data_IF_982310583101
#
_entry.id   IF_982310583101
#
_cell.length_a   1.000
_cell.length_b   1.000
_cell.length_c   1.000
_cell.angle_alpha   90.00
_cell.angle_beta   90.00
_cell.angle_gamma   90.00
#
_symmetry.space_group_name_H-M   'P 1'
#
loop_
_entity.id
_entity.type
_entity.pdbx_description
1 polymer ?
#
# COMPACT_ATOMS: atom_id res chain seq x y z
N UNK A 1 -20.54 -17.91 34.72
CA UNK A 1 -21.66 -17.76 33.34
C UNK A 1 -20.49 -16.48 33.44
N UNK A 2 -20.30 -15.32 34.62
CA UNK A 2 -19.10 -14.46 34.29
C UNK A 2 -18.24 -14.83 33.50
N UNK A 3 -17.69 -15.74 34.35
CA UNK A 3 -16.16 -15.89 33.55
C UNK A 3 -15.94 -16.33 32.11
N UNK A 4 -17.40 -16.90 31.56
CA UNK A 4 -17.03 -17.08 30.15
C UNK A 4 -17.14 -16.16 29.46
N UNK A 5 -18.13 -14.69 29.93
CA UNK A 5 -18.51 -13.41 29.12
C UNK A 5 -16.64 -12.74 29.65
N UNK A 6 -16.48 -12.78 30.44
CA UNK A 6 -15.27 -12.20 30.99
C UNK A 6 -13.73 -12.91 29.46
N UNK A 7 -13.79 -14.14 29.57
CA UNK A 7 -12.58 -14.63 28.24
C UNK A 7 -13.10 -14.79 27.34
N UNK A 8 -14.43 -14.19 27.23
CA UNK A 8 -15.19 -14.11 25.74
C UNK A 8 -14.84 -12.08 25.38
N UNK A 9 -15.01 -11.38 25.89
CA UNK A 9 -14.28 -10.20 25.56
C UNK A 9 -13.39 -10.02 25.87
N UNK A 10 -11.97 -10.40 26.62
CA UNK A 10 -10.92 -10.56 26.41
C UNK A 10 -10.34 -11.08 24.99
N UNK A 11 -10.90 -12.03 24.82
CA UNK A 11 -10.28 -12.87 23.62
C UNK A 11 -10.82 -12.03 22.15
N UNK A 12 -11.84 -11.09 22.18
CA UNK A 12 -12.35 -10.62 20.84
C UNK A 12 -11.89 -9.10 21.21
N UNK A 13 -11.60 -8.58 22.21
CA UNK A 13 -9.99 -7.55 22.10
C UNK A 13 -8.75 -8.11 21.92
N UNK A 14 -8.13 -8.88 22.15
CA UNK A 14 -7.18 -9.67 21.92
C UNK A 14 -6.89 -10.10 20.20
N UNK A 15 -8.30 -10.45 19.72
CA UNK A 15 -8.48 -10.46 17.82
C UNK A 15 -8.40 -8.87 17.46
N UNK A 16 -9.07 -7.90 18.10
CA UNK A 16 -8.70 -6.92 17.87
C UNK A 16 -7.86 -5.97 17.77
N UNK A 17 -6.78 -6.38 18.78
CA UNK A 17 -5.64 -5.43 18.73
C UNK A 17 -4.37 -6.19 17.87
N UNK A 18 -4.55 -7.26 17.23
CA UNK A 18 -3.97 -8.25 16.31
C UNK A 18 -4.06 -7.83 14.95
N UNK A 19 -4.77 -6.81 14.89
CA UNK A 19 -5.95 -6.67 13.16
C UNK A 19 -4.85 -5.89 12.51
N UNK A 20 -3.78 -6.23 12.12
CA UNK A 20 -3.14 -5.77 11.39
C UNK A 20 -3.06 -4.96 9.45
N UNK A 21 -4.51 -5.49 9.71
CA UNK A 21 -5.37 -5.29 8.19
C UNK A 21 -6.80 -4.19 8.84
N UNK A 22 -6.47 -3.57 9.57
CA UNK A 22 -7.49 -2.39 10.18
C UNK A 22 -8.07 -1.65 8.77
N UNK A 23 -9.17 -1.34 8.40
CA UNK A 23 -9.97 -1.11 7.40
C UNK A 23 -9.37 0.71 8.03
N UNK A 24 -9.05 1.18 6.32
CA UNK A 24 -8.63 2.36 6.35
C UNK A 24 -9.86 3.21 6.23
N UNK A 25 -9.93 4.71 7.38
CA UNK A 25 -10.80 5.08 7.26
C UNK A 25 -10.47 6.54 6.61
N UNK A 26 -11.11 6.60 5.15
CA UNK A 26 -11.20 7.67 4.22
C UNK A 26 -11.08 9.29 5.22
N UNK A 27 -11.70 9.33 6.38
CA UNK A 27 -11.81 10.42 6.78
C UNK A 27 -10.75 10.58 8.03
N UNK A 28 -9.61 9.78 8.34
CA UNK A 28 -8.38 9.90 8.96
C UNK A 28 -7.66 9.93 8.59
N UNK A 29 -7.50 9.89 6.74
CA UNK A 29 -6.31 10.18 6.08
C UNK A 29 -6.45 12.13 6.17
N UNK A 30 -5.01 12.46 6.07
CA UNK A 30 -5.00 14.13 6.42
C UNK A 30 -4.71 14.76 5.61
N UNK A 31 -3.20 13.69 4.90
CA UNK A 31 -2.71 13.98 3.36
C UNK A 31 -2.37 12.71 2.38
N UNK A 32 -1.85 13.15 1.24
CA UNK A 32 -1.59 11.91 0.57
C UNK A 32 -0.06 12.72 -0.62
N UNK A 33 0.48 11.48 -0.41
CA UNK A 33 1.94 11.49 -1.70
C UNK A 33 1.73 10.46 -2.20
N UNK A 34 2.29 10.55 -4.02
CA UNK A 34 2.31 9.35 -3.98
C UNK A 34 3.51 9.83 -5.14
N UNK A 35 4.75 9.35 -5.56
CA UNK A 35 5.17 9.20 -6.58
C UNK A 35 5.65 8.27 -7.76
N UNK A 36 6.68 7.96 -8.25
CA UNK A 36 7.10 7.07 -9.36
C UNK A 36 8.64 7.03 -9.68
N UNK A 37 8.84 6.22 -9.95
CA UNK A 37 10.18 5.95 -10.81
C UNK A 37 9.98 6.05 -12.18
N UNK A 38 10.80 6.77 -12.94
CA UNK A 38 10.82 7.23 -14.11
C UNK A 38 12.31 7.39 -15.28
N UNK A 39 12.21 6.08 -16.15
CA UNK A 39 13.19 5.96 -16.55
C UNK A 39 13.84 6.79 -17.51
N UNK A 40 14.58 7.44 -18.02
CA UNK A 40 15.33 8.52 -18.89
C UNK A 40 16.14 7.94 -19.63
N UNK A 41 16.54 7.94 -21.02
CA UNK A 41 17.88 7.69 -21.58
C UNK A 41 18.53 8.75 -21.84
N UNK A 42 19.89 9.14 -21.35
CA UNK A 42 20.33 10.17 -21.44
C UNK A 42 22.16 9.59 -22.14
N UNK A 43 22.02 10.10 -23.31
CA UNK A 43 23.66 9.38 -24.14
C UNK A 43 23.43 8.22 -24.45
N UNK A 44 24.66 7.05 -23.62
CA UNK A 44 24.38 5.85 -23.41
C UNK A 44 23.85 4.92 -22.56
N UNK A 45 23.64 6.05 -21.09
CA UNK A 45 23.31 5.80 -19.67
C UNK A 45 21.93 5.93 -19.51
N UNK A 46 21.36 5.13 -18.70
CA UNK A 46 19.89 5.26 -17.97
C UNK A 46 19.95 5.65 -16.60
N UNK A 47 19.12 6.97 -16.66
CA UNK A 47 18.73 7.48 -15.93
C UNK A 47 17.40 7.23 -14.69
N UNK A 48 17.19 7.26 -13.46
CA UNK A 48 15.75 7.05 -12.87
C UNK A 48 15.52 8.16 -11.59
N UNK A 49 14.42 8.94 -12.24
CA UNK A 49 14.05 10.08 -11.79
C UNK A 49 12.78 9.89 -10.33
N UNK A 50 12.46 9.96 -9.57
CA UNK A 50 11.30 10.41 -8.67
C UNK A 50 10.91 11.27 -9.30
N UNK A 51 9.47 10.93 -9.35
CA UNK A 51 8.47 12.13 -10.32
C UNK A 51 7.26 12.29 -8.89
N UNK A 52 6.62 13.48 -9.19
CA UNK A 52 5.60 13.15 -7.89
C UNK A 52 4.18 13.40 -8.70
N UNK A 53 3.46 12.49 -8.45
CA UNK A 53 2.04 12.56 -8.68
C UNK A 53 1.01 13.17 -7.43
N UNK A 54 -0.02 13.76 -8.19
CA UNK A 54 -1.01 14.01 -7.40
C UNK A 54 -2.01 13.33 -7.57
N UNK A 55 -2.47 12.82 -6.91
CA UNK A 55 -4.16 11.94 -6.44
C UNK A 55 -5.46 12.92 -6.04
N UNK A 56 -6.18 12.58 -6.97
CA UNK A 56 -7.47 13.61 -6.94
C UNK A 56 -8.10 12.88 -5.84
N UNK A 57 -9.03 13.48 -4.92
CA UNK A 57 -9.70 13.05 -4.11
C UNK A 57 -10.22 11.50 -4.11
N UNK A 58 -11.34 11.57 -5.10
CA UNK A 58 -11.65 10.16 -5.77
C UNK A 58 -10.67 9.01 -5.68
N UNK A 59 -9.70 9.19 -6.02
CA UNK A 59 -8.53 8.22 -6.58
C UNK A 59 -7.88 7.34 -4.74
N UNK A 60 -7.97 8.51 -4.02
CA UNK A 60 -7.54 8.09 -2.61
C UNK A 60 -8.77 7.46 -2.20
N UNK A 61 -10.17 7.82 -2.47
CA UNK A 61 -11.24 6.94 -1.96
C UNK A 61 -10.90 5.50 -2.11
N UNK A 62 -10.75 5.30 -3.83
CA UNK A 62 -11.08 4.20 -4.52
C UNK A 62 -9.78 3.47 -3.99
N UNK A 63 -8.38 3.67 -3.93
CA UNK A 63 -7.31 3.20 -3.40
C UNK A 63 -7.67 2.54 -1.66
N UNK A 64 -8.48 3.17 -1.17
CA UNK A 64 -8.64 3.08 0.46
C UNK A 64 -9.85 1.87 0.24
N UNK A 65 -10.93 2.23 -0.57
CA UNK A 65 -11.61 1.01 -0.81
C UNK A 65 -11.10 -0.78 -1.47
N UNK A 66 -10.02 -0.26 -2.54
CA UNK A 66 -9.86 -1.32 -2.71
C UNK A 66 -8.86 -2.37 -1.87
N UNK A 67 -8.23 -1.46 -0.88
CA UNK A 67 -7.42 -2.04 -0.39
C UNK A 67 -8.14 -2.51 1.34
N UNK A 68 -8.95 -2.06 1.34
CA UNK A 68 -9.73 -2.75 2.52
C UNK A 68 -11.19 -4.19 1.97
N UNK A 69 -11.06 -3.84 0.51
CA UNK A 69 -11.89 -4.91 -0.08
C UNK A 69 -11.26 -6.06 -0.52
N UNK A 70 -9.50 -6.23 0.16
CA UNK A 70 -8.81 -7.69 0.16
C UNK A 70 -9.41 -8.67 1.27
N UNK A 71 -9.85 -9.59 0.95
CA UNK A 71 -10.47 -10.77 1.80
C UNK A 71 -9.28 -11.21 2.77
N UNK A 72 -9.30 -11.17 4.45
CA UNK A 72 -8.00 -11.97 4.88
C UNK A 72 -7.39 -12.91 4.60
N UNK A 73 -7.96 -13.89 4.09
CA UNK A 73 -7.35 -15.25 3.44
C UNK A 73 -6.15 -14.86 2.27
N UNK A 74 -6.45 -13.67 1.69
CA UNK A 74 -5.92 -12.83 0.30
C UNK A 74 -4.41 -12.32 0.64
N UNK A 75 -4.12 -11.82 2.46
CA UNK A 75 -3.15 -10.74 3.05
C UNK A 75 -2.31 -11.75 3.52
N UNK A 76 -0.87 -11.46 3.02
CA UNK A 76 0.02 -11.96 3.26
C UNK A 76 1.22 -11.60 4.26
N UNK A 77 1.15 -11.96 5.23
CA UNK A 77 1.75 -11.07 6.06
C UNK A 77 3.27 -11.10 6.13
N UNK A 78 4.51 -10.20 6.46
CA UNK A 78 5.58 -10.12 5.52
C UNK A 78 6.40 -10.08 7.15
N UNK A 79 7.86 -10.20 7.39
CA UNK A 79 8.49 -9.64 8.22
C UNK A 79 9.10 -8.72 8.18
N UNK A 80 9.51 -8.07 6.53
CA UNK A 80 10.17 -7.19 5.56
C UNK A 80 9.68 -7.38 4.30
N UNK A 81 9.86 -6.09 3.27
CA UNK A 81 9.73 -6.16 2.08
C UNK A 81 10.69 -6.73 1.72
N UNK A 82 11.10 -7.87 1.04
CA UNK A 82 12.41 -8.74 0.07
C UNK A 82 13.11 -7.76 -0.10
N UNK A 83 15.00 -7.88 0.17
CA UNK A 83 15.64 -7.00 0.03
C UNK A 83 16.18 -6.86 -1.42
N UNK A 84 15.73 -7.83 -2.11
CA UNK A 84 15.96 -7.44 -4.02
C UNK A 84 14.65 -7.26 -4.41
N UNK A 85 13.57 -6.28 -3.88
CA UNK A 85 12.70 -5.77 -4.38
C UNK A 85 12.78 -4.55 -4.63
N UNK A 86 12.63 -4.20 -6.17
CA UNK A 86 12.73 -2.84 -6.50
C UNK A 86 11.41 -2.52 -6.90
N UNK A 87 11.19 -1.15 -5.90
CA UNK A 87 9.98 -0.34 -5.77
C UNK A 87 9.88 0.45 -6.85
N UNK A 88 8.88 0.65 -7.81
CA UNK A 88 8.80 1.50 -8.98
C UNK A 88 7.66 2.65 -8.48
N UNK A 89 7.00 2.69 -7.21
CA UNK A 89 6.15 3.68 -6.88
C UNK A 89 5.66 3.22 -5.30
N UNK A 90 5.24 4.58 -4.59
CA UNK A 90 4.93 4.51 -4.12
C UNK A 90 3.75 5.66 -3.46
N UNK A 91 2.67 5.04 -2.61
CA UNK A 91 2.08 6.05 -2.18
C UNK A 91 2.09 6.38 -0.22
N UNK A 92 2.03 7.35 0.24
CA UNK A 92 1.84 7.46 1.28
C UNK A 92 0.26 8.45 1.85
N UNK A 93 -0.25 7.32 2.80
CA UNK A 93 -1.24 8.21 3.92
C UNK A 93 -1.12 8.58 4.86
N UNK A 94 -0.90 10.21 5.26
CA UNK A 94 -0.51 10.05 6.12
C UNK A 94 -1.93 10.84 7.07
N UNK A 95 -2.06 9.84 8.26
CA UNK A 95 -3.24 10.30 9.03
C UNK A 95 -3.29 11.08 10.00
N UNK A 96 -4.20 11.49 10.46
CA UNK A 96 -4.40 12.16 11.42
C UNK A 96 -3.92 12.38 13.09
N UNK A 97 -3.69 10.95 13.02
CA UNK A 97 -2.80 10.22 14.45
C UNK A 97 -1.33 10.48 14.18
N UNK A 98 -0.84 11.28 13.27
CA UNK A 98 0.49 11.16 12.81
C UNK A 98 0.93 9.60 12.41
N UNK A 99 0.30 8.55 12.13
CA UNK A 99 0.50 7.69 11.58
C UNK A 99 0.76 7.39 10.25
N UNK A 100 1.35 7.01 9.53
CA UNK A 100 1.28 6.34 7.99
C UNK A 100 0.79 5.22 7.65
N UNK A 101 0.37 4.98 6.24
CA UNK A 101 0.30 3.81 5.59
C UNK A 101 1.08 4.08 4.56
N UNK A 102 2.05 3.62 4.14
CA UNK A 102 2.65 3.34 2.86
C UNK A 102 2.62 2.38 1.65
N UNK A 103 1.73 2.10 0.73
CA UNK A 103 1.32 1.63 0.05
C UNK A 103 2.90 1.93 -1.34
N UNK A 104 3.59 0.56 -1.59
CA UNK A 104 4.15 0.07 -2.35
C UNK A 104 4.17 -0.39 -3.19
N UNK A 105 4.42 -0.30 -4.90
CA UNK A 105 4.34 -1.20 -6.29
C UNK A 105 5.53 -1.38 -6.86
N UNK A 106 5.96 -2.63 -7.38
CA UNK A 106 7.15 -3.01 -7.69
C UNK A 106 7.14 -3.46 -9.44
N UNK A 107 5.77 -3.38 -9.91
CA UNK A 107 5.38 -3.69 -11.04
C UNK A 107 4.55 -5.11 -11.05
N UNK A 108 4.69 -6.40 -10.06
CA UNK A 108 4.24 -7.31 -10.16
C UNK A 108 3.25 -7.26 -8.74
N UNK A 109 3.36 -6.64 -7.36
CA UNK A 109 3.08 -7.11 -6.22
C UNK A 109 2.94 -5.71 -5.76
N UNK A 110 1.88 -5.07 -5.05
CA UNK A 110 1.64 -4.62 -3.92
C UNK A 110 1.73 -5.00 -2.12
N UNK A 111 2.55 -4.01 -1.99
CA UNK A 111 3.43 -3.59 -0.59
C UNK A 111 2.54 -2.89 0.45
N UNK A 112 1.76 -3.06 1.65
CA UNK A 112 1.31 -2.34 2.21
C UNK A 112 2.22 -2.07 3.74
N UNK A 113 2.87 -0.97 4.58
CA UNK A 113 3.34 -0.97 5.59
C UNK A 113 2.70 0.13 6.92
N UNK A 114 2.54 -0.62 7.86
CA UNK A 114 1.28 0.17 8.50
C UNK A 114 2.12 0.27 9.80
N UNK A 115 1.78 1.51 10.48
CA UNK A 115 2.31 1.55 12.15
C UNK A 115 1.73 1.03 12.94
N UNK A 116 1.61 0.20 13.54
CA UNK A 116 0.84 -0.71 14.57
C UNK A 116 0.72 -0.06 15.84
N UNK A 117 -0.10 -0.17 16.71
CA UNK A 117 -0.49 0.31 17.91
C UNK A 117 1.04 0.31 19.10
N UNK A 118 1.83 -0.71 18.93
CA UNK A 118 3.06 -0.99 19.70
C UNK A 118 4.24 -0.02 19.31
N UNK A 119 3.99 0.74 18.32
CA UNK A 119 4.93 1.39 17.16
C UNK A 119 5.88 0.33 16.69
N UNK A 120 5.59 -0.80 16.42
CA UNK A 120 5.88 -1.87 15.46
C UNK A 120 5.58 -1.54 13.81
N UNK A 121 6.08 -1.63 12.83
CA UNK A 121 5.84 -2.04 11.81
C UNK A 121 5.21 -3.05 11.30
N UNK A 122 4.35 -2.67 10.78
CA UNK A 122 3.88 -4.58 10.02
C UNK A 122 4.04 -4.34 8.87
N UNK A 123 4.22 -5.02 7.97
CA UNK A 123 4.67 -5.54 6.30
C UNK A 123 3.05 -6.40 5.78
N UNK A 124 3.03 -6.01 4.78
CA UNK A 124 2.14 -7.56 3.76
C UNK A 124 1.99 -7.01 2.81
N UNK A 125 1.73 -8.08 1.87
CA UNK A 125 1.56 -7.91 0.57
C UNK A 125 -0.24 -8.72 0.49
N UNK A 126 -0.57 -7.29 -0.40
CA UNK A 126 -1.98 -8.20 -1.20
C UNK A 126 -2.03 -8.35 -2.66
N UNK A 127 -3.23 -9.18 -2.71
CA UNK A 127 -3.57 -9.10 -4.71
C UNK A 127 -4.91 -8.42 -4.83
N UNK A 128 -4.87 -7.07 -5.20
CA UNK A 128 -6.14 -6.55 -5.62
C UNK A 128 -5.93 -6.34 -6.70
N UNK A 129 -6.51 -6.31 -7.90
CA UNK A 129 -6.29 -6.20 -9.50
C UNK A 129 -6.56 -4.66 -10.02
N UNK A 130 -7.65 -3.88 -9.31
CA UNK A 130 -7.62 -2.85 -9.92
C UNK A 130 -7.07 -1.75 -8.89
N UNK A 131 -6.10 -1.69 -7.97
CA UNK A 131 -5.25 -1.32 -7.79
C UNK A 131 -3.90 -1.03 -8.30
N UNK A 132 -3.46 -2.63 -8.84
CA UNK A 132 -2.57 -2.87 -9.50
C UNK A 132 -2.88 -2.26 -10.88
N UNK A 133 -4.28 -2.38 -11.53
CA UNK A 133 -4.20 -1.39 -12.99
C UNK A 133 -3.79 0.26 -12.62
N UNK A 134 -4.66 0.65 -12.03
CA UNK A 134 -4.27 1.76 -11.42
C UNK A 134 -2.66 2.07 -10.99
N UNK A 135 -1.65 1.38 -10.79
CA UNK A 135 -0.79 1.61 -10.70
C UNK A 135 -0.07 1.25 -12.33
N UNK A 136 -0.26 0.66 -12.78
CA UNK A 136 -0.10 0.29 -14.52
C UNK A 136 -0.22 1.28 -14.87
N UNK A 137 -1.07 1.57 -14.96
CA UNK A 137 -2.21 3.25 -15.75
C UNK A 137 -0.57 4.11 -15.41
N UNK A 138 -0.59 4.33 -14.39
CA UNK A 138 0.84 5.73 -14.11
C UNK A 138 2.04 5.24 -14.39
N UNK A 139 2.41 3.92 -14.66
CA UNK A 139 3.38 3.48 -15.85
C UNK A 139 3.15 3.40 -17.56
N UNK A 140 2.33 3.89 -17.74
CA UNK A 140 2.64 3.60 -19.60
C UNK A 140 3.14 4.79 -20.19
N UNK A 141 4.29 4.50 -20.91
CA UNK A 141 4.74 5.34 -21.53
C UNK A 141 6.21 5.58 -20.64
N UNK A 142 6.48 4.97 -19.61
CA UNK A 142 7.38 5.76 -18.38
C UNK A 142 8.70 5.09 -18.38
N UNK A 143 9.26 4.32 -19.62
CA UNK A 143 10.43 3.29 -19.29
C UNK A 143 10.90 3.67 -20.92
N UNK A 144 11.87 4.43 -20.68
CA UNK A 144 12.37 4.39 -21.82
C UNK A 144 11.51 5.38 -23.18
N UNK A 145 10.68 5.64 -22.77
CA UNK A 145 9.65 6.23 -23.74
C UNK A 145 8.33 4.67 -24.40
N UNK A 146 8.96 3.60 -23.56
CA UNK A 146 8.16 2.35 -23.68
C UNK A 146 7.40 2.18 -22.42
N UNK A 147 6.00 1.25 -22.70
CA UNK A 147 5.49 0.14 -21.51
C UNK A 147 6.30 -0.47 -21.06
N UNK A 148 6.41 -0.49 -19.65
CA UNK A 148 7.26 -1.41 -18.78
C UNK A 148 6.26 -2.92 -18.29
N UNK A 149 4.89 -2.10 -18.52
CA UNK A 149 3.75 -2.92 -18.12
C UNK A 149 3.07 -4.14 -19.46
N UNK A 150 2.74 -5.29 -18.98
CA UNK A 150 2.29 -5.97 -20.07
C UNK A 150 1.01 -5.96 -20.39
N UNK A 151 0.71 -5.74 -21.46
CA UNK A 151 -0.83 -5.75 -22.40
C UNK A 151 -1.12 -7.06 -22.01
N UNK A 152 -2.68 -7.44 -20.98
CA UNK A 152 -2.47 -8.55 -20.97
C UNK A 152 -4.49 -8.16 -21.81
#
# INVERSE_FOLDING_TARGET
MILIFLLGVTYLLFVDLNNVTREIQIKQIASTEMSKAVYTKEGTGAFINWVDIKLRQDEVENIANWINSVPDSEIIELNQIPSNTSISAGIVFRLKTNKEIRIQYDLEKIYITRTDLKKSQVVYSINQGELKKFFDTQFKGFYFGEDKVRDF
#
